data_IF_653442275156
#
_entry.id   IF_653442275156
#
_cell.length_a   1.000
_cell.length_b   1.000
_cell.length_c   1.000
_cell.angle_alpha   90.00
_cell.angle_beta   90.00
_cell.angle_gamma   90.00
#
_symmetry.space_group_name_H-M   'P 1'
#
loop_
_entity.id
_entity.type
_entity.pdbx_description
1 polymer ?
#
# COMPACT_ATOMS: atom_id res chain seq x y z
N UNK A 1 3.27 17.54 -6.37
CA UNK A 1 2.94 16.80 -7.94
C UNK A 1 1.50 16.10 -7.14
N UNK A 2 0.37 16.54 -7.91
CA UNK A 2 -1.02 15.56 -7.15
C UNK A 2 -1.06 14.50 -8.48
N UNK A 3 -1.19 13.87 -8.06
CA UNK A 3 -1.55 12.42 -9.04
C UNK A 3 -3.13 12.10 -8.39
N UNK A 4 -3.78 12.23 -9.76
CA UNK A 4 -5.15 12.73 -9.39
C UNK A 4 -5.46 10.68 -10.57
N UNK A 5 -6.04 9.54 -9.35
CA UNK A 5 -6.37 8.62 -10.15
C UNK A 5 -7.86 8.72 -10.50
N UNK A 6 -7.50 8.18 -11.98
CA UNK A 6 -9.23 8.09 -12.77
C UNK A 6 -10.03 6.44 -12.45
N UNK A 7 -10.97 6.82 -12.46
CA UNK A 7 -12.30 5.49 -12.52
C UNK A 7 -12.36 5.27 -11.48
N UNK A 8 -11.65 3.88 -10.80
CA UNK A 8 -12.54 2.80 -10.00
C UNK A 8 -10.68 2.72 -9.00
N UNK A 9 -9.57 3.09 -9.73
CA UNK A 9 -8.40 3.11 -8.85
C UNK A 9 -8.07 3.94 -7.75
N UNK A 10 -7.48 3.88 -6.99
CA UNK A 10 -6.80 4.11 -6.03
C UNK A 10 -5.52 4.50 -5.54
N UNK A 11 -4.89 5.33 -5.50
CA UNK A 11 -3.63 5.97 -4.95
C UNK A 11 -2.93 5.28 -3.60
N UNK A 12 -1.97 4.27 -3.15
CA UNK A 12 -1.71 3.78 -2.14
C UNK A 12 -0.09 4.39 -2.12
N UNK A 13 -0.31 4.69 -1.19
CA UNK A 13 1.72 4.59 -0.50
C UNK A 13 2.29 3.31 -0.16
N UNK A 14 3.02 2.55 0.10
CA UNK A 14 3.46 1.49 0.76
C UNK A 14 3.51 1.56 2.27
N UNK A 15 3.26 0.90 3.09
CA UNK A 15 3.69 0.99 4.73
C UNK A 15 5.07 0.63 4.69
N UNK A 16 5.92 0.67 5.60
CA UNK A 16 7.26 0.53 6.27
C UNK A 16 6.68 -1.04 6.73
N UNK A 17 7.04 -2.40 6.77
CA UNK A 17 6.82 -3.55 7.04
C UNK A 17 7.92 -3.19 8.60
N UNK A 18 6.87 -4.11 10.01
CA UNK A 18 7.88 -4.66 11.12
C UNK A 18 9.14 -5.35 10.85
N UNK A 19 10.16 -4.43 10.91
CA UNK A 19 11.07 -5.35 10.98
C UNK A 19 11.15 -6.95 12.09
N UNK A 20 10.23 -6.92 12.79
CA UNK A 20 10.60 -7.86 13.84
C UNK A 20 9.01 -8.57 13.69
N UNK A 21 9.22 -9.90 13.50
CA UNK A 21 7.88 -10.80 13.93
C UNK A 21 7.36 -10.73 15.32
N UNK A 22 5.94 -10.79 15.75
CA UNK A 22 5.76 -10.94 17.13
C UNK A 22 6.12 -11.94 17.74
N UNK A 23 6.82 -12.76 17.68
CA UNK A 23 7.79 -13.53 18.17
C UNK A 23 9.48 -12.87 18.40
N UNK A 24 9.49 -11.55 17.97
CA UNK A 24 11.21 -11.05 17.83
C UNK A 24 11.84 -11.41 17.11
N UNK A 25 11.73 -12.28 16.19
CA UNK A 25 12.78 -12.52 14.94
C UNK A 25 12.80 -11.67 13.78
N UNK A 26 13.84 -11.73 13.80
CA UNK A 26 14.64 -10.11 12.98
C UNK A 26 14.29 -10.58 11.38
N UNK A 27 13.59 -10.03 10.25
CA UNK A 27 13.68 -10.38 8.95
C UNK A 27 14.70 -9.39 8.43
N UNK A 28 15.44 -10.27 7.39
CA UNK A 28 16.78 -10.05 7.00
C UNK A 28 16.19 -8.90 5.47
N UNK A 29 16.75 -7.98 5.60
CA UNK A 29 16.35 -7.30 4.03
C UNK A 29 16.07 -8.11 2.84
N UNK A 30 16.21 -9.18 2.42
CA UNK A 30 16.51 -10.06 1.11
C UNK A 30 15.33 -11.14 1.22
N UNK A 31 14.80 -11.41 2.60
CA UNK A 31 13.65 -11.79 2.92
C UNK A 31 12.24 -11.04 3.10
N UNK A 32 12.52 -9.81 3.34
CA UNK A 32 11.34 -9.06 2.44
C UNK A 32 10.48 -8.72 1.95
N UNK A 33 9.15 -9.21 1.34
CA UNK A 33 8.88 -9.39 0.49
C UNK A 33 7.67 -8.27 0.55
N UNK A 34 7.30 -7.88 -1.13
CA UNK A 34 6.52 -6.80 -0.85
C UNK A 34 5.48 -6.27 -0.24
N UNK A 35 5.18 -5.07 0.57
CA UNK A 35 4.27 -4.89 1.10
C UNK A 35 2.60 -4.61 1.02
N UNK A 36 2.00 -5.27 1.75
CA UNK A 36 0.54 -5.68 0.64
C UNK A 36 -0.30 -4.52 1.33
N UNK A 37 0.29 -3.70 2.69
CA UNK A 37 -0.48 -2.95 2.94
C UNK A 37 -0.12 -1.41 2.85
N UNK A 38 -0.89 -0.84 3.01
CA UNK A 38 -0.52 0.63 2.70
C UNK A 38 -1.62 1.67 2.80
N UNK A 39 -1.60 2.84 3.17
CA UNK A 39 -2.16 4.39 3.18
C UNK A 39 -2.78 4.99 1.71
N UNK A 40 -4.38 5.17 1.52
CA UNK A 40 -4.63 5.11 0.41
C UNK A 40 -4.20 7.25 0.04
N UNK A 41 -4.00 7.41 -0.57
CA UNK A 41 -3.97 8.96 -0.33
C UNK A 41 -4.76 10.00 -1.13
N UNK A 42 -5.35 9.13 -2.52
CA UNK A 42 -6.38 9.58 -3.26
C UNK A 42 -7.34 8.20 -3.95
N UNK A 43 -8.10 9.05 -3.99
CA UNK A 43 -9.48 8.04 -4.37
C UNK A 43 -9.75 8.41 -6.06
N UNK A 44 -10.45 7.29 -6.88
CA UNK A 44 -10.92 8.09 -8.20
C UNK A 44 -12.56 8.21 -8.07
N UNK A 45 -12.87 8.64 -9.52
CA UNK A 45 -14.17 8.98 -9.27
C UNK A 45 -15.17 8.11 -9.00
N UNK A 46 -14.93 6.62 -9.12
CA UNK A 46 -15.62 5.73 -8.49
C UNK A 46 -16.18 4.89 -10.11
N UNK A 47 -16.24 3.39 -10.12
CA UNK A 47 -16.94 2.75 -11.11
C UNK A 47 -18.69 3.39 -11.45
N UNK A 48 -19.00 3.74 -12.80
CA UNK A 48 -20.44 4.46 -13.03
C UNK A 48 -20.92 2.85 -12.70
N UNK A 49 -22.41 2.96 -11.98
CA UNK A 49 -23.24 1.91 -12.15
C UNK A 49 -24.34 2.32 -13.23
N UNK A 50 -24.64 1.92 -14.21
CA UNK A 50 -25.75 2.11 -15.19
C UNK A 50 -26.45 1.56 -14.63
#
# INVERSE_FOLDING_TARGET
MNLRPLGDRVVVKPVDREEMTKSGIVIPDTAKEKPQEGIVEAVGTGRILD
#
